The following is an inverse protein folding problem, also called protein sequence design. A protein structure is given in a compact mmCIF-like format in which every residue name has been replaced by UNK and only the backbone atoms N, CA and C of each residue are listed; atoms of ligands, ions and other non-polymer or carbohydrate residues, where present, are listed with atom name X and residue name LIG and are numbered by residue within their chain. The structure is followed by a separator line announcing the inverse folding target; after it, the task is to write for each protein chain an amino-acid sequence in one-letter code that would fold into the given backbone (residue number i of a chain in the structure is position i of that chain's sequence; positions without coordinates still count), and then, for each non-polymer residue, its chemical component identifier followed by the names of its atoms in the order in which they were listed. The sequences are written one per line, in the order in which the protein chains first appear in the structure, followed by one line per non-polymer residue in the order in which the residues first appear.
data_IF_567963102067
#
_entry.id   IF_567963102067
#
_cell.length_a   1.000
_cell.length_b   1.000
_cell.length_c   1.000
_cell.angle_alpha   90.00
_cell.angle_beta   90.00
_cell.angle_gamma   90.00
#
_symmetry.space_group_name_H-M   'P 1'
#
loop_
_entity.id
_entity.type
_entity.pdbx_description
1 polymer ?
#
# COMPACT_ATOMS: atom_id res chain seq x y z
N UNK A 1 -41.36 21.22 -5.16
CA UNK A 1 -40.82 22.36 -5.76
C UNK A 1 -39.43 22.63 -4.56
N UNK A 2 -38.73 22.31 -5.17
CA UNK A 2 -36.81 22.23 -4.87
C UNK A 2 -36.26 23.43 -3.71
N UNK A 3 -36.17 23.17 -2.29
CA UNK A 3 -35.06 24.19 -1.87
C UNK A 3 -33.77 23.54 -1.09
N UNK A 4 -33.16 23.75 -2.14
CA UNK A 4 -31.63 23.51 -1.44
C UNK A 4 -31.13 24.62 -0.25
N UNK A 5 -30.67 24.21 0.78
CA UNK A 5 -30.44 25.43 1.58
C UNK A 5 -28.71 24.62 1.90
N UNK A 6 -27.75 25.48 1.03
CA UNK A 6 -26.45 25.37 1.45
C UNK A 6 -25.99 26.47 2.18
N UNK A 7 -25.21 25.34 3.54
CA UNK A 7 -24.65 26.40 4.36
C UNK A 7 -23.13 25.43 4.64
N UNK A 8 -22.37 26.59 3.82
CA UNK A 8 -20.79 26.57 4.42
C UNK A 8 -20.52 26.70 5.38
N UNK A 9 -19.40 25.79 6.70
CA UNK A 9 -18.59 25.67 7.86
C UNK A 9 -17.41 25.52 7.59
N UNK A 10 -16.26 26.82 7.91
CA UNK A 10 -14.92 26.72 7.54
C UNK A 10 -14.35 26.22 8.89
N UNK A 11 -13.20 25.57 8.38
CA UNK A 11 -12.54 24.70 9.02
C UNK A 11 -11.97 25.23 10.45
N UNK A 12 -11.69 24.35 11.67
CA UNK A 12 -10.95 24.75 12.49
C UNK A 12 -9.95 23.42 12.69
N UNK A 13 -8.44 24.06 11.80
CA UNK A 13 -7.02 23.06 11.93
C UNK A 13 -6.70 23.22 13.52
N UNK A 14 -6.20 22.16 14.54
CA UNK A 14 -5.38 22.47 15.68
C UNK A 14 -4.68 21.27 15.26
N UNK A 15 -3.01 21.80 14.78
CA UNK A 15 -1.73 21.35 14.66
C UNK A 15 -1.75 21.29 16.40
N UNK A 16 -0.78 20.34 17.11
CA UNK A 16 0.74 20.64 18.26
C UNK A 16 0.67 18.43 18.38
N UNK A 17 1.82 17.92 17.83
CA UNK A 17 3.16 18.10 18.60
C UNK A 17 2.51 16.32 19.39
N UNK A 18 3.71 15.40 19.23
CA UNK A 18 5.08 15.50 19.57
C UNK A 18 5.51 14.01 18.91
N UNK A 19 6.40 14.23 18.08
CA UNK A 19 7.51 13.07 17.65
C UNK A 19 8.40 13.00 18.28
N UNK A 20 8.66 12.10 19.61
CA UNK A 20 9.46 11.89 20.42
C UNK A 20 10.70 11.06 19.39
N UNK A 21 11.41 11.21 18.97
CA UNK A 21 13.09 11.07 18.50
C UNK A 21 13.16 9.69 18.59
N UNK A 22 13.39 8.58 17.72
CA UNK A 22 13.90 7.07 18.24
C UNK A 22 15.31 6.93 17.27
N UNK A 23 16.44 7.44 18.03
CA UNK A 23 18.05 7.39 17.52
C UNK A 23 17.45 5.63 17.18
N UNK A 24 17.89 5.03 16.11
CA UNK A 24 18.17 3.95 15.83
C UNK A 24 19.84 3.57 16.13
N UNK A 25 20.45 3.01 16.78
CA UNK A 25 22.15 2.83 17.15
C UNK A 25 22.00 1.36 15.98
N UNK A 26 22.55 1.39 14.75
CA UNK A 26 23.27 0.33 14.39
C UNK A 26 24.43 -0.10 15.18
N UNK A 27 24.00 -1.00 15.05
CA UNK A 27 25.49 -2.25 16.03
C UNK A 27 25.78 -3.22 14.37
N UNK A 28 27.00 -2.76 14.44
CA UNK A 28 27.60 -3.58 13.15
C UNK A 28 28.02 -4.89 14.31
N UNK A 29 27.13 -6.20 13.65
CA UNK A 29 28.16 -7.22 13.78
C UNK A 29 28.21 -8.18 12.25
N UNK A 30 29.06 -8.76 12.32
CA UNK A 30 29.53 -9.35 10.90
C UNK A 30 29.34 -10.87 11.40
N UNK A 31 28.59 -11.52 10.71
CA UNK A 31 27.93 -13.24 11.28
C UNK A 31 28.87 -13.59 9.87
N UNK A 32 30.05 -13.99 10.26
CA UNK A 32 30.52 -15.12 9.17
C UNK A 32 29.75 -16.55 9.23
N UNK A 33 29.52 -16.79 7.96
CA UNK A 33 29.29 -18.57 7.88
C UNK A 33 29.94 -18.83 6.46
N UNK A 34 30.61 -19.49 6.23
CA UNK A 34 30.95 -20.25 4.91
C UNK A 34 30.24 -21.31 4.50
N UNK A 35 30.19 -21.09 2.89
CA UNK A 35 29.88 -22.18 2.31
C UNK A 35 28.42 -22.38 1.77
N UNK A 36 28.24 -22.01 0.68
CA UNK A 36 27.45 -22.68 -0.86
C UNK A 36 28.15 -22.22 -1.88
N UNK A 37 28.62 -22.61 -2.55
CA UNK A 37 28.85 -22.53 -4.30
C UNK A 37 27.38 -22.51 -4.94
N UNK A 38 26.56 -21.34 -5.18
CA UNK A 38 25.41 -21.02 -6.04
C UNK A 38 25.86 -19.84 -7.05
N UNK A 39 25.76 -20.22 -7.96
CA UNK A 39 26.41 -19.01 -9.32
C UNK A 39 25.59 -17.70 -9.03
N UNK A 40 26.35 -16.74 -8.45
CA UNK A 40 26.17 -15.74 -8.13
C UNK A 40 25.56 -14.50 -9.72
N UNK A 41 24.04 -15.20 -9.87
CA UNK A 41 23.16 -14.35 -10.44
C UNK A 41 23.85 -12.81 -9.75
N UNK A 42 24.53 -11.75 -10.91
CA UNK A 42 24.25 -10.50 -9.94
C UNK A 42 23.42 -9.71 -9.94
N UNK A 43 22.39 -10.18 -9.04
CA UNK A 43 21.51 -9.06 -8.81
C UNK A 43 22.28 -7.91 -8.61
N UNK A 44 22.64 -6.96 -8.86
CA UNK A 44 22.83 -5.11 -8.63
C UNK A 44 21.63 -4.97 -8.21
N UNK A 45 21.61 -5.25 -6.56
CA UNK A 45 20.81 -4.80 -5.38
C UNK A 45 21.00 -2.71 -6.02
N UNK A 46 20.56 -2.24 -6.64
CA UNK A 46 19.90 -0.67 -6.87
C UNK A 46 18.96 -0.97 -5.18
N UNK A 47 18.89 -0.50 -4.13
CA UNK A 47 18.67 -1.00 -3.39
C UNK A 47 17.84 0.83 -3.31
N UNK A 48 16.42 0.26 -3.91
CA UNK A 48 15.40 1.08 -4.27
C UNK A 48 14.87 1.22 -3.42
N UNK A 49 15.15 2.12 -2.78
CA UNK A 49 14.28 2.75 -1.70
C UNK A 49 12.67 2.65 -1.74
N UNK A 50 12.14 1.67 -1.33
CA UNK A 50 10.66 1.08 -0.83
C UNK A 50 9.66 2.51 -0.59
N UNK A 51 8.77 2.94 -1.53
CA UNK A 51 8.28 3.91 -0.86
C UNK A 51 6.83 3.32 -0.43
N UNK A 52 6.35 3.95 0.52
CA UNK A 52 5.78 3.86 1.57
C UNK A 52 4.18 3.35 0.66
N UNK A 53 3.28 2.15 1.20
CA UNK A 53 2.12 1.92 0.15
C UNK A 53 1.38 2.93 0.50
N UNK A 54 1.22 3.29 1.49
CA UNK A 54 -0.12 4.51 1.74
C UNK A 54 -0.05 5.53 1.22
N UNK A 55 1.78 6.40 1.16
CA UNK A 55 2.28 7.12 -0.32
C UNK A 55 2.09 6.88 -1.55
N UNK A 56 2.13 5.50 -1.62
CA UNK A 56 1.63 5.31 -3.28
C UNK A 56 0.68 5.07 -3.68
N UNK A 57 -0.41 5.30 -2.97
CA UNK A 57 -1.63 5.00 -2.74
C UNK A 57 -1.87 6.41 -3.61
N UNK A 58 -1.77 7.63 -2.36
CA UNK A 58 -1.92 8.88 -2.36
C UNK A 58 -1.66 9.23 -3.78
N UNK A 59 -0.28 9.04 -3.98
CA UNK A 59 0.20 9.64 -5.53
C UNK A 59 -0.23 9.03 -6.76
N UNK A 60 -0.95 8.07 -6.66
CA UNK A 60 -1.72 7.46 -7.42
C UNK A 60 -3.26 7.31 -7.83
N UNK A 61 -3.71 8.67 -7.65
CA UNK A 61 -5.43 8.52 -7.32
C UNK A 61 -6.22 7.37 -6.07
N UNK A 62 -5.48 6.74 -5.38
CA UNK A 62 -6.12 6.45 -4.64
C UNK A 62 -6.39 7.08 -3.37
N UNK A 63 -6.42 8.32 -3.63
CA UNK A 63 -5.90 8.95 -1.98
C UNK A 63 -6.90 8.77 -0.71
N UNK A 64 -8.24 8.14 -1.02
CA UNK A 64 -9.37 7.60 -0.43
C UNK A 64 -8.86 6.25 0.00
N UNK A 65 -8.24 5.54 -0.88
CA UNK A 65 -7.55 4.30 -0.20
C UNK A 65 -7.40 4.39 0.84
N UNK A 66 -6.25 5.18 0.13
CA UNK A 66 -4.76 5.40 1.21
C UNK A 66 -5.31 5.51 3.03
N UNK A 67 -6.36 6.82 2.97
CA UNK A 67 -7.27 6.89 4.01
C UNK A 67 -7.47 6.12 4.70
N UNK A 68 -8.71 5.33 4.14
CA UNK A 68 -9.04 4.04 4.75
C UNK A 68 -8.08 3.19 5.73
N UNK A 69 -6.46 2.67 4.62
CA UNK A 69 -5.48 2.19 5.23
C UNK A 69 -4.80 2.67 6.87
N UNK A 70 -5.22 4.34 6.60
CA UNK A 70 -4.96 4.84 8.02
C UNK A 70 -5.44 4.90 8.84
N UNK A 71 -6.84 4.58 8.72
CA UNK A 71 -8.11 4.73 9.69
C UNK A 71 -8.66 3.39 10.21
N UNK A 72 -7.86 2.29 9.41
CA UNK A 72 -8.31 0.97 9.86
C UNK A 72 -9.53 0.85 9.62
N UNK A 73 -10.17 1.34 8.45
CA UNK A 73 -11.80 1.46 7.76
C UNK A 73 -11.82 0.29 7.08
N UNK A 74 -11.63 -1.39 7.58
CA UNK A 74 -11.84 -2.46 6.92
C UNK A 74 -13.59 -2.77 6.28
N UNK A 75 -14.43 -2.20 6.50
CA UNK A 75 -15.65 -2.28 5.82
C UNK A 75 -15.45 -1.53 4.21
N UNK A 76 -15.01 0.13 4.34
CA UNK A 76 -15.00 0.64 3.17
C UNK A 76 -13.61 0.13 2.20
N UNK A 77 -12.38 -0.46 2.93
CA UNK A 77 -11.57 -1.24 2.26
C UNK A 77 -12.32 -2.37 1.67
N UNK A 78 -13.36 -3.40 1.99
CA UNK A 78 -13.70 -4.85 1.55
C UNK A 78 -14.40 -3.88 0.25
N UNK A 79 -15.18 -3.22 0.71
CA UNK A 79 -16.33 -2.49 -0.27
C UNK A 79 -15.51 -2.10 -1.46
N UNK A 80 -13.85 -1.51 -1.43
CA UNK A 80 -13.15 -1.05 -2.24
C UNK A 80 -12.68 -2.40 -3.27
N UNK A 81 -12.53 -3.04 -2.43
CA UNK A 81 -11.95 -4.12 -3.01
C UNK A 81 -12.46 -5.07 -4.12
N UNK A 82 -13.97 -5.16 -3.96
CA UNK A 82 -14.71 -6.24 -4.21
C UNK A 82 -15.51 -5.50 -5.62
N UNK A 83 -15.42 -4.28 -5.58
CA UNK A 83 -16.23 -3.09 -6.34
C UNK A 83 -14.87 -2.47 -7.17
N UNK A 84 -13.61 -3.25 -7.60
CA UNK A 84 -12.47 -2.78 -8.55
C UNK A 84 -13.42 -2.96 -9.91
N UNK A 85 -12.84 -2.04 -10.62
CA UNK A 85 -12.77 -1.78 -12.09
C UNK A 85 -11.74 -2.60 -12.55
N UNK A 86 -11.50 -3.21 -13.99
CA UNK A 86 -10.48 -3.49 -14.46
C UNK A 86 -9.37 -2.21 -14.56
N UNK A 87 -10.23 -1.08 -14.92
CA UNK A 87 -8.80 0.39 -15.17
C UNK A 87 -8.11 0.42 -13.67
N UNK A 88 -9.15 0.28 -12.78
CA UNK A 88 -8.65 0.44 -11.40
C UNK A 88 -7.60 -0.66 -10.40
N UNK A 89 -7.56 -1.78 -10.92
CA UNK A 89 -6.84 -3.03 -11.15
C UNK A 89 -5.41 -2.61 -11.76
N UNK A 90 -5.48 -2.46 -12.96
CA UNK A 90 -4.26 -1.81 -13.55
C UNK A 90 -3.38 -1.03 -13.24
N UNK A 91 -4.73 0.46 -12.62
CA UNK A 91 -4.00 1.25 -12.38
C UNK A 91 -2.79 0.81 -10.72
N UNK A 92 -3.35 0.05 -10.27
CA UNK A 92 -3.00 -0.33 -8.87
C UNK A 92 -1.74 -1.47 -9.21
N UNK A 93 -1.72 -2.03 -10.04
CA UNK A 93 -0.38 -3.35 -11.01
C UNK A 93 0.40 -2.32 -11.30
N UNK A 94 0.50 -0.99 -11.76
CA UNK A 94 1.12 0.00 -12.39
C UNK A 94 1.81 0.94 -11.54
N UNK A 95 0.68 1.58 -10.52
CA UNK A 95 1.43 1.95 -9.20
C UNK A 95 2.28 1.05 -8.22
N UNK A 96 2.33 -0.37 -8.57
CA UNK A 96 2.89 -1.20 -7.56
C UNK A 96 4.59 -1.49 -8.30
N UNK A 97 4.31 -1.35 -9.81
CA UNK A 97 5.74 -1.93 -10.82
C UNK A 97 6.35 0.04 -10.52
N UNK A 98 6.26 0.83 -10.51
CA UNK A 98 6.90 1.50 -10.70
C UNK A 98 7.35 2.20 -9.05
N UNK A 99 6.58 2.17 -8.32
CA UNK A 99 7.29 2.17 -6.84
C UNK A 99 8.07 1.29 -5.96
N UNK A 100 8.27 0.50 -6.57
CA UNK A 100 9.47 -0.24 -6.18
C UNK A 100 8.76 -2.26 -5.49
N UNK A 101 7.21 -1.73 -5.70
CA UNK A 101 6.50 -3.07 -5.50
C UNK A 101 6.85 -3.52 -6.46
N UNK A 102 7.55 -3.70 -7.70
CA UNK A 102 7.35 -4.97 -8.96
C UNK A 102 7.30 -6.21 -8.72
N UNK A 103 7.71 -6.93 -7.99
CA UNK A 103 7.56 -8.41 -7.60
C UNK A 103 5.70 -8.25 -7.17
N UNK A 104 5.06 -7.56 -6.33
CA UNK A 104 4.25 -7.35 -5.77
C UNK A 104 3.15 -7.19 -7.38
N UNK A 105 2.94 -6.11 -7.79
CA UNK A 105 2.66 -5.95 -9.23
C UNK A 105 2.75 -6.97 -10.04
N UNK A 106 3.84 -7.72 -10.91
CA UNK A 106 3.38 -8.81 -11.28
C UNK A 106 2.91 -10.17 -11.06
N UNK A 107 2.56 -10.35 -9.82
CA UNK A 107 2.02 -11.06 -8.99
C UNK A 107 0.39 -11.06 -9.22
N UNK A 108 0.20 -9.73 -8.92
CA UNK A 108 -1.18 -9.22 -9.21
C UNK A 108 -1.97 -9.61 -10.96
N UNK A 109 -0.62 -8.49 -11.74
CA UNK A 109 -0.81 -8.88 -13.62
C UNK A 109 -1.12 -10.69 -13.61
N UNK A 110 -0.60 -11.98 -12.70
CA UNK A 110 -0.24 -12.96 -13.32
C UNK A 110 -1.37 -13.70 -12.59
N UNK A 111 -2.17 -13.04 -11.57
CA UNK A 111 -3.77 -13.94 -10.90
C UNK A 111 -4.94 -13.76 -11.88
N UNK A 112 -4.87 -11.93 -12.04
CA UNK A 112 -6.04 -10.96 -12.32
C UNK A 112 -6.85 -10.67 -11.05
N UNK A 113 -7.66 -9.86 -11.55
CA UNK A 113 -8.90 -9.01 -10.88
C UNK A 113 -9.86 -10.03 -10.13
N UNK A 114 -10.43 -10.67 -10.62
CA UNK A 114 -11.61 -11.92 -9.97
C UNK A 114 -10.63 -12.65 -9.11
N UNK A 115 -9.63 -13.74 -9.22
CA UNK A 115 -8.66 -14.46 -8.62
C UNK A 115 -7.92 -13.43 -7.06
N UNK A 116 -8.01 -11.93 -7.56
CA UNK A 116 -7.43 -11.62 -6.26
C UNK A 116 -8.54 -10.98 -5.48
N UNK A 117 -9.45 -10.61 -5.91
CA UNK A 117 -10.72 -10.75 -4.79
C UNK A 117 -11.34 -11.25 -4.26
N UNK A 118 -11.08 -12.86 -5.06
CA UNK A 118 -11.73 -13.91 -4.47
C UNK A 118 -10.34 -14.47 -3.23
N UNK A 119 -9.39 -13.98 -3.33
CA UNK A 119 -8.53 -14.27 -2.59
C UNK A 119 -8.47 -13.30 -1.55
N UNK A 120 -8.19 -12.78 -1.31
CA UNK A 120 -8.87 -10.93 -0.27
C UNK A 120 -9.78 -11.48 0.39
N UNK A 121 -11.67 -11.95 -0.14
CA UNK A 121 -12.93 -12.66 0.44
C UNK A 121 -12.11 -14.08 1.08
N UNK A 122 -11.46 -14.98 0.77
CA UNK A 122 -11.05 -16.38 1.43
C UNK A 122 -10.17 -15.71 3.00
N UNK A 123 -9.63 -14.63 2.88
CA UNK A 123 -8.96 -14.25 3.75
C UNK A 123 -9.57 -13.85 5.42
N UNK A 124 -10.65 -13.60 4.55
CA UNK A 124 -11.91 -12.36 5.77
C UNK A 124 -11.48 -11.19 5.64
N UNK A 125 -11.63 -10.86 4.48
CA UNK A 125 -11.45 -9.61 3.61
C UNK A 125 -10.31 -8.60 4.58
N UNK A 126 -10.40 -7.10 4.52
CA UNK A 126 -9.58 -6.36 5.16
C UNK A 126 -8.86 -6.62 6.40
N UNK A 127 -10.20 -6.91 6.93
CA UNK A 127 -9.78 -7.23 8.71
C UNK A 127 -8.72 -8.61 8.88
N UNK A 128 -8.98 -9.76 7.61
CA UNK A 128 -8.07 -10.37 7.94
C UNK A 128 -6.50 -10.63 7.16
N UNK A 129 -6.19 -9.64 6.67
CA UNK A 129 -5.37 -9.16 5.95
C UNK A 129 -4.11 -8.13 6.76
N UNK A 130 -4.87 -7.95 7.77
CA UNK A 130 -3.88 -7.23 8.75
C UNK A 130 -3.82 -7.49 10.09
#
# INVERSE_FOLDING_TARGET
MKKRVMTLGAAAVLMVGLFSGFAYAHGNQPVETNTSKINKVEVVSEEKEYKDMTEVMKENSFEDTAKFMEGQDYETMDNFMNNLTDEDYDKIIDAMKNNGYEGMGRMMESIGKEQMIEIHNSMGGARGCH
#
